data_IF_562712893757
#
_entry.id   IF_562712893757
#
_cell.length_a   1.000
_cell.length_b   1.000
_cell.length_c   1.000
_cell.angle_alpha   90.00
_cell.angle_beta   90.00
_cell.angle_gamma   90.00
#
_symmetry.space_group_name_H-M   'P 1'
#
loop_
_entity.id
_entity.type
_entity.pdbx_description
1 polymer ?
#
# COMPACT_ATOMS: atom_id res chain seq x y z
N UNK A 1 -19.98 -20.30 17.20
CA UNK A 1 -20.25 -20.11 16.47
C UNK A 1 -20.82 -18.67 16.39
N UNK A 2 -20.20 -16.94 16.57
CA UNK A 2 -20.65 -15.98 16.70
C UNK A 2 -20.65 -14.97 15.51
N UNK A 3 -21.75 -15.06 14.72
CA UNK A 3 -21.62 -14.02 13.48
C UNK A 3 -21.49 -12.69 14.01
N UNK A 4 -20.60 -11.86 14.17
CA UNK A 4 -20.90 -10.31 14.52
C UNK A 4 -20.95 -9.52 12.79
N UNK A 5 -22.49 -8.90 12.80
CA UNK A 5 -22.83 -8.84 11.88
C UNK A 5 -22.10 -6.79 12.02
N UNK A 6 -20.97 -6.64 11.17
CA UNK A 6 -20.56 -5.10 10.96
C UNK A 6 -21.32 -4.40 10.20
N UNK A 7 -21.83 -3.70 10.83
CA UNK A 7 -22.07 -2.04 10.35
C UNK A 7 -21.30 -2.24 9.37
N UNK A 8 -22.31 -1.71 8.17
CA UNK A 8 -21.33 -1.36 6.84
C UNK A 8 -21.61 0.00 7.16
N UNK A 9 -20.28 0.94 7.98
CA UNK A 9 -20.01 2.29 8.16
C UNK A 9 -19.65 2.95 6.61
N UNK A 10 -20.44 3.32 5.46
CA UNK A 10 -20.04 4.03 4.20
C UNK A 10 -19.10 5.06 4.63
N UNK A 11 -17.97 4.41 4.97
CA UNK A 11 -16.34 5.86 5.01
C UNK A 11 -15.93 5.50 3.15
N UNK A 12 -16.08 6.75 2.58
CA UNK A 12 -15.39 6.71 1.77
C UNK A 12 -14.01 6.79 1.91
N UNK A 13 -13.23 5.73 1.36
CA UNK A 13 -11.36 6.00 2.30
C UNK A 13 -11.31 6.66 1.17
N UNK A 14 -11.07 8.43 1.76
CA UNK A 14 -10.43 8.72 0.84
C UNK A 14 -8.79 9.08 1.39
N UNK A 15 -7.97 8.45 0.04
CA UNK A 15 -6.24 8.14 0.84
C UNK A 15 -5.68 9.34 0.85
N UNK A 16 -5.81 9.75 2.03
CA UNK A 16 -4.98 10.90 2.59
C UNK A 16 -3.50 10.69 2.33
N UNK A 17 -3.45 11.60 1.53
CA UNK A 17 -2.00 12.11 1.17
C UNK A 17 -0.70 12.14 1.94
N UNK A 18 0.14 11.08 2.16
CA UNK A 18 0.69 11.25 3.77
C UNK A 18 2.35 11.12 3.53
N UNK A 19 2.60 12.05 3.45
CA UNK A 19 4.20 12.62 3.54
C UNK A 19 4.49 12.45 4.80
N UNK A 20 5.21 10.99 4.90
CA UNK A 20 6.31 10.86 5.46
C UNK A 20 7.63 11.42 5.83
N UNK A 21 8.32 12.45 6.47
CA UNK A 21 9.60 12.49 5.56
C UNK A 21 10.39 11.37 5.97
N UNK A 22 10.67 11.11 4.64
CA UNK A 22 11.77 9.80 4.25
C UNK A 22 12.78 10.09 5.34
N UNK A 23 13.30 11.06 6.11
CA UNK A 23 14.43 11.22 6.55
C UNK A 23 14.36 11.01 7.75
N UNK A 24 15.63 10.06 8.17
CA UNK A 24 15.85 9.35 9.84
C UNK A 24 14.49 8.67 10.24
N UNK A 25 15.03 7.16 10.49
CA UNK A 25 14.14 7.02 11.28
C UNK A 25 13.13 7.22 12.23
N UNK A 26 11.77 7.36 12.32
CA UNK A 26 11.04 8.12 13.62
C UNK A 26 11.37 7.10 14.80
N UNK A 27 11.22 7.54 16.08
CA UNK A 27 11.11 6.95 17.25
C UNK A 27 10.13 5.54 17.01
N UNK A 28 10.19 3.93 17.40
CA UNK A 28 9.10 3.56 17.19
C UNK A 28 8.02 3.81 17.81
N UNK A 29 7.05 4.23 17.47
CA UNK A 29 5.16 4.68 17.56
C UNK A 29 4.36 3.24 17.32
N UNK A 30 3.38 3.41 18.46
CA UNK A 30 1.93 2.44 18.24
C UNK A 30 1.17 2.59 16.72
N UNK A 31 1.55 0.97 16.28
CA UNK A 31 0.51 0.84 15.07
C UNK A 31 -0.81 0.65 15.61
N UNK A 32 -1.65 1.10 15.16
CA UNK A 32 -3.26 0.73 15.68
C UNK A 32 -3.80 0.19 14.05
N UNK A 33 -4.36 -1.03 14.13
CA UNK A 33 -5.61 -1.28 12.89
C UNK A 33 -6.85 -0.82 13.26
N UNK A 34 -7.16 -0.14 12.32
CA UNK A 34 -8.18 0.43 12.14
C UNK A 34 -9.51 -0.57 11.47
N UNK A 35 -9.11 -0.71 10.09
CA UNK A 35 -10.20 -1.87 9.51
C UNK A 35 -9.24 -3.04 8.90
N UNK A 36 -9.85 -3.62 8.17
CA UNK A 36 -9.16 -4.59 7.47
C UNK A 36 -9.55 -5.00 6.38
N UNK A 37 -9.70 -5.57 4.96
CA UNK A 37 -9.90 -5.77 3.87
C UNK A 37 -9.63 -6.92 3.47
N UNK A 38 -9.97 -8.41 3.49
CA UNK A 38 -9.74 -9.87 3.38
C UNK A 38 -10.31 -10.58 2.36
N UNK A 39 -9.44 -11.24 1.70
CA UNK A 39 -10.47 -12.52 0.94
C UNK A 39 -9.34 -13.70 1.33
N UNK A 40 -10.52 -14.51 0.76
CA UNK A 40 -9.64 -16.23 1.85
C UNK A 40 -9.66 -16.47 0.26
N UNK A 41 -8.07 -16.91 0.22
CA UNK A 41 -7.79 -17.89 -1.28
C UNK A 41 -6.62 -18.80 -0.28
N UNK A 42 -7.12 -19.97 -1.71
CA UNK A 42 -6.36 -21.26 -1.32
C UNK A 42 -5.01 -21.83 -1.93
N UNK A 43 -3.84 -21.69 -1.22
CA UNK A 43 -2.28 -22.31 -2.00
C UNK A 43 -2.24 -23.68 -2.59
N UNK A 44 -1.92 -23.71 -3.41
CA UNK A 44 -1.42 -25.31 -3.86
C UNK A 44 -0.43 -25.78 -3.01
N UNK A 45 -0.76 -27.24 -3.08
CA UNK A 45 0.68 -28.11 -2.11
C UNK A 45 1.94 -27.65 -2.73
N UNK A 46 3.00 -27.46 -1.97
CA UNK A 46 4.23 -27.34 -2.44
C UNK A 46 4.53 -26.04 -2.09
N UNK A 47 5.78 -25.64 -2.39
CA UNK A 47 6.20 -24.03 -1.93
C UNK A 47 6.24 -24.02 -0.55
N UNK A 48 6.19 -22.67 -0.30
CA UNK A 48 6.42 -22.14 0.95
C UNK A 48 5.08 -22.35 2.22
N UNK A 49 3.99 -22.78 1.35
CA UNK A 49 3.07 -23.16 2.74
C UNK A 49 2.54 -24.69 2.31
N UNK A 50 3.62 -25.57 2.14
CA UNK A 50 3.57 -26.73 2.71
C UNK A 50 2.39 -27.43 2.06
N UNK A 51 1.63 -28.09 3.08
CA UNK A 51 0.52 -28.83 2.51
C UNK A 51 -0.49 -28.27 1.21
N UNK A 52 -0.63 -27.05 1.36
CA UNK A 52 -1.73 -26.10 0.79
C UNK A 52 -1.96 -25.63 2.09
N UNK A 53 -2.64 -23.61 1.97
CA UNK A 53 -3.05 -23.27 3.51
C UNK A 53 -3.69 -22.30 2.76
N UNK A 54 -4.96 -22.17 3.63
CA UNK A 54 -5.68 -20.99 3.64
C UNK A 54 -5.02 -19.76 3.91
N UNK A 55 -4.74 -18.81 2.97
CA UNK A 55 -4.33 -17.35 3.30
C UNK A 55 -5.17 -16.32 2.78
N UNK A 56 -5.15 -15.49 3.36
CA UNK A 56 -6.00 -14.08 3.56
C UNK A 56 -5.29 -12.76 3.13
N UNK A 57 -5.03 -12.15 1.70
CA UNK A 57 -4.28 -11.41 1.64
C UNK A 57 -5.55 -10.00 2.15
N UNK A 58 -4.75 -9.64 3.00
CA UNK A 58 -5.03 -8.09 3.05
C UNK A 58 -4.67 -6.73 3.52
N UNK A 59 -5.25 -5.94 3.03
CA UNK A 59 -5.80 -4.75 2.51
C UNK A 59 -5.65 -4.15 4.68
N UNK A 60 -4.76 -3.09 4.57
CA UNK A 60 -4.86 -2.61 6.05
C UNK A 60 -5.28 -1.14 6.13
N UNK A 61 -5.90 -0.36 6.69
CA UNK A 61 -6.52 0.86 7.45
C UNK A 61 -5.66 0.76 8.72
N UNK A 62 -4.19 1.27 8.71
CA UNK A 62 -3.51 1.43 10.09
C UNK A 62 -3.55 3.15 10.20
N UNK A 63 -3.52 3.17 11.83
CA UNK A 63 -3.15 4.54 12.57
C UNK A 63 -1.84 4.54 12.88
N UNK A 64 -1.11 5.27 12.45
CA UNK A 64 0.83 5.37 12.85
C UNK A 64 0.69 6.58 12.95
N UNK A 65 0.81 7.26 14.42
CA UNK A 65 0.52 8.31 15.58
C UNK A 65 -0.50 8.82 15.37
N UNK A 66 -0.60 10.26 14.53
CA UNK A 66 -1.60 11.08 14.10
C UNK A 66 -2.07 10.93 13.06
N UNK A 67 -1.78 9.64 12.47
CA UNK A 67 -1.91 9.33 10.73
C UNK A 67 -2.78 7.86 10.42
N UNK A 68 -3.62 8.37 9.86
CA UNK A 68 -4.22 6.82 9.35
C UNK A 68 -4.20 6.64 7.69
N UNK A 69 -3.62 5.48 7.15
CA UNK A 69 -2.95 5.39 6.14
C UNK A 69 -3.34 4.20 5.90
N UNK A 70 -3.21 3.37 4.27
CA UNK A 70 -3.45 2.20 3.81
C UNK A 70 -2.61 1.33 3.48
N UNK A 71 -2.21 0.68 3.91
CA UNK A 71 -0.90 -0.36 3.80
C UNK A 71 -0.86 -1.65 3.63
N UNK A 72 -0.28 -2.35 2.99
CA UNK A 72 0.06 -3.70 2.43
C UNK A 72 0.98 -4.69 3.58
N UNK A 73 0.91 -5.76 3.31
CA UNK A 73 2.25 -6.53 3.86
C UNK A 73 3.21 -6.95 3.00
N UNK A 74 4.69 -7.26 3.25
CA UNK A 74 5.41 -7.45 2.43
C UNK A 74 5.55 -8.67 2.63
N UNK A 75 5.84 -9.75 3.96
CA UNK A 75 6.09 -10.93 3.91
C UNK A 75 4.40 -12.35 4.00
N UNK A 76 3.98 -12.85 2.95
CA UNK A 76 3.04 -13.98 3.01
C UNK A 76 3.19 -14.82 4.74
N UNK A 77 3.87 -14.58 5.41
CA UNK A 77 4.14 -16.34 5.86
C UNK A 77 3.92 -15.55 7.99
N UNK A 78 3.95 -14.21 8.00
CA UNK A 78 4.19 -13.04 9.19
C UNK A 78 2.79 -12.68 9.43
N UNK A 79 2.30 -13.04 10.41
CA UNK A 79 0.45 -12.39 10.75
C UNK A 79 1.05 -11.26 10.79
N UNK A 80 0.15 -9.76 10.62
CA UNK A 80 0.35 -9.14 11.67
C UNK A 80 -0.34 -9.29 12.81
N UNK A 81 0.50 -8.71 14.32
CA UNK A 81 -0.41 -8.91 15.13
C UNK A 81 -0.93 -7.03 15.68
N UNK A 82 -2.05 -7.29 16.69
CA UNK A 82 -2.86 -6.74 16.78
C UNK A 82 -2.88 -6.00 18.05
N UNK A 83 -1.44 -6.62 19.22
CA UNK A 83 -1.40 -6.43 20.28
C UNK A 83 -0.47 -5.18 20.39
N UNK A 84 -0.68 -4.22 21.26
CA UNK A 84 0.19 -2.85 21.00
C UNK A 84 1.30 -3.19 20.48
N UNK A 85 1.80 -2.84 19.61
CA UNK A 85 3.07 -3.46 18.82
C UNK A 85 3.63 -2.10 18.33
N UNK A 86 4.76 -2.00 18.99
CA UNK A 86 5.89 -0.63 18.66
C UNK A 86 6.64 -0.86 16.99
N UNK A 87 6.40 0.07 16.16
CA UNK A 87 6.62 -0.17 14.73
C UNK A 87 7.41 1.34 14.21
N UNK A 88 8.75 1.25 13.78
CA UNK A 88 9.77 1.85 13.10
C UNK A 88 9.16 2.34 11.87
N UNK A 89 9.57 3.29 11.41
CA UNK A 89 8.75 3.82 10.10
C UNK A 89 10.85 3.67 9.19
N UNK A 90 10.31 3.75 7.92
CA UNK A 90 11.88 3.95 7.28
C UNK A 90 11.83 3.81 5.69
N UNK A 91 12.25 4.32 4.51
CA UNK A 91 12.13 4.71 3.17
C UNK A 91 12.44 3.19 2.62
N UNK A 92 11.85 2.66 2.16
CA UNK A 92 11.92 1.31 1.62
C UNK A 92 12.18 1.56 -0.16
N UNK A 93 13.43 0.74 -0.14
CA UNK A 93 14.23 0.77 -1.57
C UNK A 93 13.26 -0.04 -2.58
N UNK A 94 12.10 0.56 -3.13
CA UNK A 94 11.22 -0.55 -4.02
C UNK A 94 12.10 -1.08 -5.24
N UNK A 95 12.05 -2.09 -5.29
CA UNK A 95 12.29 -2.40 -6.96
C UNK A 95 11.82 -2.01 -7.72
N UNK A 96 12.40 -2.07 -9.25
CA UNK A 96 11.39 -1.28 -10.30
C UNK A 96 10.25 -2.21 -10.62
N UNK A 97 10.01 -3.52 -10.59
CA UNK A 97 8.52 -4.27 -10.73
C UNK A 97 7.74 -3.74 -9.88
N UNK A 98 7.95 -3.87 -8.44
CA UNK A 98 7.00 -2.88 -7.31
C UNK A 98 6.64 -1.90 -7.46
N UNK A 99 7.88 -0.47 -8.19
CA UNK A 99 7.35 0.41 -8.69
C UNK A 99 6.07 0.22 -9.64
N UNK A 100 5.91 -0.10 -10.30
CA UNK A 100 5.24 -0.41 -11.89
C UNK A 100 4.30 -1.03 -11.22
N UNK A 101 4.35 -2.26 -10.37
CA UNK A 101 2.76 -2.42 -9.62
C UNK A 101 2.04 -1.21 -9.17
N UNK A 102 2.64 -0.49 -8.18
CA UNK A 102 1.86 0.20 -7.28
C UNK A 102 1.54 1.34 -8.46
N UNK A 103 2.73 2.08 -9.38
CA UNK A 103 2.11 3.03 -10.32
C UNK A 103 0.94 2.44 -11.46
N UNK A 104 0.69 1.08 -11.94
CA UNK A 104 -0.07 0.49 -12.48
C UNK A 104 -1.25 0.47 -12.15
N UNK A 105 -1.81 -0.10 -10.74
CA UNK A 105 -2.54 -0.69 -9.78
C UNK A 105 -2.53 -0.10 -8.51
N UNK A 106 -2.58 0.44 -7.60
CA UNK A 106 -2.60 1.00 -6.67
C UNK A 106 -3.82 1.52 -6.07
N UNK A 107 -3.60 2.54 -7.16
CA UNK A 107 -5.24 3.34 -7.36
C UNK A 107 -6.54 2.66 -7.38
N UNK A 108 -6.69 1.73 -8.63
CA UNK A 108 -7.36 1.11 -8.79
C UNK A 108 -7.61 -0.27 -8.01
N UNK A 109 -6.48 -0.44 -7.18
CA UNK A 109 -6.97 -1.85 -6.33
C UNK A 109 -7.73 -1.56 -4.91
N UNK A 110 -7.25 -0.16 -4.65
CA UNK A 110 -7.79 0.29 -3.33
C UNK A 110 -9.19 0.69 -3.55
N UNK A 111 -9.84 1.38 -4.88
CA UNK A 111 -11.16 2.39 -5.40
C UNK A 111 -11.90 2.02 -4.63
N UNK A 112 -12.46 0.30 -4.42
CA UNK A 112 -14.19 -0.16 -4.14
C UNK A 112 -13.90 -1.40 -3.19
N UNK A 113 -12.91 -1.27 -1.63
CA UNK A 113 -12.24 -2.07 -0.90
C UNK A 113 -13.92 -2.08 0.03
N UNK A 114 -14.43 -1.46 0.01
CA UNK A 114 -15.55 -1.07 0.98
C UNK A 114 -16.84 -2.24 0.75
N UNK A 115 -16.60 -2.72 -0.87
CA UNK A 115 -17.38 -3.22 -1.50
C UNK A 115 -16.94 -4.83 -2.34
N UNK A 116 -15.83 -4.46 -2.64
CA UNK A 116 -15.24 -5.68 -3.06
C UNK A 116 -13.99 -5.29 -2.97
N UNK A 117 -13.55 -6.16 -2.08
CA UNK A 117 -11.62 -6.56 -1.65
C UNK A 117 -10.94 -7.43 -2.65
N UNK A 118 -11.50 -7.84 -3.76
CA UNK A 118 -10.75 -8.99 -4.59
C UNK A 118 -9.27 -8.38 -5.12
N UNK A 119 -9.46 -7.03 -5.91
CA UNK A 119 -8.39 -6.13 -6.31
C UNK A 119 -7.32 -5.70 -5.37
N UNK A 120 -7.90 -5.62 -4.27
CA UNK A 120 -7.17 -5.05 -3.43
C UNK A 120 -6.01 -6.54 -2.86
N UNK A 121 -6.75 -7.62 -2.54
CA UNK A 121 -6.10 -9.23 -2.85
C UNK A 121 -5.57 -9.14 -3.70
N UNK A 122 -5.58 -9.08 -4.95
CA UNK A 122 -4.74 -9.33 -6.16
C UNK A 122 -3.62 -8.69 -5.96
N UNK A 123 -4.09 -7.17 -5.79
CA UNK A 123 -2.28 -6.52 -5.30
C UNK A 123 -1.70 -6.89 -4.38
N UNK A 124 -2.20 -7.20 -2.99
CA UNK A 124 -1.17 -7.98 -1.99
C UNK A 124 -0.64 -9.15 -2.45
N UNK A 125 -1.33 -10.09 -3.40
CA UNK A 125 -0.55 -11.15 -3.71
C UNK A 125 0.44 -11.13 -4.46
N UNK A 126 0.42 -10.15 -5.51
CA UNK A 126 1.35 -9.91 -6.75
C UNK A 126 2.77 -8.89 -6.39
N UNK A 127 1.96 -8.60 -5.05
CA UNK A 127 2.91 -7.83 -4.46
C UNK A 127 3.99 -8.57 -3.49
N UNK A 128 3.10 -9.64 -2.80
CA UNK A 128 4.26 -10.91 -2.32
C UNK A 128 5.19 -11.64 -3.38
N UNK A 129 4.62 -12.10 -4.42
CA UNK A 129 5.38 -12.61 -5.49
C UNK A 129 6.61 -12.10 -6.15
N UNK A 130 6.43 -10.58 -6.28
CA UNK A 130 7.39 -9.26 -6.78
C UNK A 130 8.68 -9.21 -5.50
N UNK A 131 7.82 -9.57 -4.66
CA UNK A 131 9.25 -9.51 -3.09
C UNK A 131 9.80 -10.40 -2.13
N UNK A 132 9.08 -11.81 -2.52
CA UNK A 132 9.47 -13.19 -1.96
C UNK A 132 9.66 -13.88 -2.80
N UNK A 133 9.65 -14.10 -4.20
CA UNK A 133 9.55 -15.54 -4.87
C UNK A 133 9.66 -14.38 -6.17
N UNK A 134 9.09 -15.84 -7.59
CA UNK A 134 9.76 -15.74 -8.97
C UNK A 134 8.91 -14.77 -9.54
N UNK A 135 7.76 -14.24 -9.36
CA UNK A 135 6.50 -13.30 -10.08
C UNK A 135 5.92 -14.14 -10.73
N UNK A 136 5.60 -15.46 -10.87
CA UNK A 136 5.19 -16.72 -11.13
C UNK A 136 3.93 -17.46 -10.37
N UNK A 137 2.44 -17.59 -10.27
CA UNK A 137 1.44 -18.31 -9.25
C UNK A 137 1.37 -19.28 -9.84
N UNK A 138 2.24 -20.29 -10.71
CA UNK A 138 2.20 -21.72 -10.91
C UNK A 138 3.58 -22.08 -10.35
N UNK A 139 4.27 -21.58 -10.49
CA UNK A 139 5.56 -21.95 -9.70
C UNK A 139 6.09 -21.64 -8.51
N UNK A 140 7.12 -21.88 -8.12
CA UNK A 140 8.10 -20.85 -6.59
C UNK A 140 7.48 -21.05 -5.39
N UNK A 141 7.25 -20.29 -4.25
CA UNK A 141 7.12 -20.75 -3.16
C UNK A 141 5.99 -20.44 -3.01
N UNK A 142 5.37 -19.72 -3.56
CA UNK A 142 4.18 -18.80 -3.49
C UNK A 142 2.53 -19.20 -4.62
N UNK A 143 2.69 -20.65 -4.94
CA UNK A 143 1.71 -21.25 -6.02
C UNK A 143 0.56 -21.26 -5.29
N UNK A 144 -0.70 -21.09 -6.56
CA UNK A 144 -2.18 -21.57 -6.47
C UNK A 144 -2.87 -22.58 -7.10
N UNK A 145 -3.81 -23.08 -6.39
CA UNK A 145 -4.50 -24.09 -7.28
C UNK A 145 -5.24 -24.02 -8.88
N UNK A 146 -5.95 -22.61 -8.44
CA UNK A 146 -7.04 -22.33 -9.54
C UNK A 146 -6.89 -20.98 -9.82
N UNK A 147 -5.51 -21.06 -11.16
CA UNK A 147 -5.86 -19.29 -11.72
C UNK A 147 -6.78 -18.76 -12.19
N UNK A 148 -7.69 -19.99 -11.96
CA UNK A 148 -9.23 -18.79 -12.49
C UNK A 148 -10.26 -18.32 -11.61
N UNK A 149 -9.49 -17.94 -10.39
CA UNK A 149 -10.35 -17.47 -9.66
C UNK A 149 -9.87 -16.15 -9.75
N UNK A 150 -10.60 -15.29 -8.86
CA UNK A 150 -10.53 -13.94 -9.52
C UNK A 150 -9.56 -13.20 -9.66
N UNK A 151 -9.30 -13.21 -8.04
CA UNK A 151 -8.22 -12.47 -7.40
C UNK A 151 -6.97 -12.93 -7.93
N UNK A 152 -6.29 -14.47 -8.46
CA UNK A 152 -5.49 -15.04 -9.05
C UNK A 152 -5.50 -14.09 -10.19
N UNK A 153 -6.32 -14.31 -10.94
CA UNK A 153 -6.36 -14.19 -12.44
C UNK A 153 -6.16 -12.77 -12.25
N UNK A 154 -6.42 -12.16 -11.66
CA UNK A 154 -6.13 -10.37 -11.50
C UNK A 154 -4.74 -9.98 -10.97
N UNK A 155 -4.05 -10.63 -10.40
CA UNK A 155 -2.60 -10.54 -9.63
C UNK A 155 -1.57 -11.23 -11.04
N UNK A 156 -2.38 -12.01 -11.75
CA UNK A 156 -1.62 -12.66 -12.76
C UNK A 156 -1.44 -11.40 -13.71
N UNK A 157 -2.27 -10.63 -13.84
CA UNK A 157 -2.36 -9.49 -15.06
C UNK A 157 -1.56 -8.40 -14.51
N UNK A 158 -1.62 -8.12 -13.02
CA UNK A 158 -0.87 -6.91 -12.49
C UNK A 158 1.23 -7.45 -12.37
N UNK A 159 1.02 -8.60 -12.65
CA UNK A 159 2.58 -9.39 -12.27
C UNK A 159 2.78 -8.71 -13.81
N UNK A 160 2.11 -9.38 -14.81
CA UNK A 160 2.21 -8.70 -16.43
C UNK A 160 3.25 -7.08 -16.29
N UNK A 161 2.14 -6.91 -15.88
CA UNK A 161 2.58 -5.17 -16.69
C UNK A 161 3.71 -4.68 -15.37
N UNK A 162 3.87 -5.26 -14.06
CA UNK A 162 5.23 -5.40 -13.16
C UNK A 162 5.99 -5.63 -13.75
N UNK A 163 6.25 -6.88 -14.07
CA UNK A 163 7.70 -7.26 -14.88
C UNK A 163 7.87 -6.96 -16.11
N UNK A 164 7.33 -6.43 -16.65
CA UNK A 164 7.15 -5.63 -17.86
C UNK A 164 8.56 -4.61 -18.00
N UNK A 165 8.63 -3.98 -19.30
CA UNK A 165 9.77 -2.69 -19.62
C UNK A 165 9.14 -1.08 -19.10
N UNK A 166 7.83 -1.10 -19.11
CA UNK A 166 7.13 0.08 -18.79
C UNK A 166 8.06 1.08 -17.90
N UNK A 167 8.34 1.87 -18.56
CA UNK A 167 8.50 3.15 -17.70
C UNK A 167 8.24 3.74 -16.80
N UNK A 168 8.91 3.72 -15.60
CA UNK A 168 8.63 4.75 -14.33
C UNK A 168 8.72 5.99 -14.01
N UNK A 169 7.55 6.29 -13.47
CA UNK A 169 7.21 7.60 -13.10
C UNK A 169 7.94 7.99 -12.06
N UNK A 170 7.83 7.40 -11.02
CA UNK A 170 7.84 7.89 -9.50
C UNK A 170 6.97 8.56 -8.87
N UNK A 171 6.25 7.80 -9.31
CA UNK A 171 4.43 8.65 -8.57
C UNK A 171 4.22 8.13 -7.01
N UNK A 172 5.24 7.34 -6.72
CA UNK A 172 5.11 7.09 -4.75
C UNK A 172 6.48 7.56 -4.34
N UNK A 173 5.98 7.75 -2.69
CA UNK A 173 7.25 6.99 -2.06
C UNK A 173 7.23 6.63 -1.06
N UNK A 174 7.58 5.13 -1.15
CA UNK A 174 7.61 3.93 -0.58
C UNK A 174 8.07 4.03 1.00
N UNK A 175 6.99 3.82 2.27
CA UNK A 175 7.48 3.50 3.19
C UNK A 175 7.43 2.33 3.89
N UNK A 176 8.35 1.73 4.79
CA UNK A 176 8.15 0.28 5.01
C UNK A 176 7.77 1.21 6.41
N UNK A 177 6.88 -0.02 7.43
CA UNK A 177 6.56 -0.32 9.04
C UNK A 177 6.76 -1.28 9.02
N UNK A 178 8.45 -1.49 10.06
CA UNK A 178 9.35 -2.71 10.73
C UNK A 178 8.28 -2.83 12.24
N UNK A 179 8.13 -3.91 12.82
CA UNK A 179 7.91 -4.16 14.01
C UNK A 179 8.77 -4.58 15.00
N UNK A 180 9.47 -3.51 15.81
CA UNK A 180 10.08 -3.72 16.84
C UNK A 180 10.15 -4.62 18.10
N UNK A 181 8.82 -5.03 18.94
CA UNK A 181 8.35 -5.50 19.66
C UNK A 181 7.10 -5.34 19.90
N UNK A 182 6.25 -6.64 20.19
CA UNK A 182 6.66 -8.03 19.33
C UNK A 182 7.15 -7.83 17.92
N UNK A 183 7.43 -9.26 17.59
CA UNK A 183 7.90 -9.40 16.31
C UNK A 183 6.21 -9.68 15.40
N UNK A 184 6.60 -8.56 14.29
CA UNK A 184 5.30 -8.73 13.63
C UNK A 184 5.81 -8.33 12.10
N UNK A 185 4.41 -8.60 11.12
CA UNK A 185 4.72 -8.44 9.89
C UNK A 185 5.03 -7.07 9.86
N UNK A 186 6.15 -6.69 8.69
CA UNK A 186 6.55 -5.31 8.11
C UNK A 186 5.27 -4.93 7.28
N UNK A 187 4.81 -3.91 7.35
CA UNK A 187 3.52 -3.01 5.91
C UNK A 187 4.51 -2.32 4.79
N UNK A 188 3.93 -2.24 3.71
CA UNK A 188 4.74 -1.19 3.15
C UNK A 188 3.32 -0.02 2.89
N UNK A 189 3.55 0.83 2.84
CA UNK A 189 2.72 2.07 2.97
C UNK A 189 2.89 2.89 1.91
N UNK A 190 2.46 3.61 0.54
CA UNK A 190 3.00 4.75 -0.35
C UNK A 190 1.92 5.97 0.18
N UNK A 191 3.20 6.81 -0.89
CA UNK A 191 2.10 8.63 -0.71
C UNK A 191 2.50 9.21 -1.82
N UNK A 192 1.89 9.76 -2.73
CA UNK A 192 2.15 10.21 -4.11
C UNK A 192 2.92 11.38 -3.74
N UNK A 193 3.87 10.81 -4.63
CA UNK A 193 4.64 12.51 -4.99
C UNK A 193 4.00 13.63 -5.69
N UNK A 194 4.05 14.96 -5.23
CA UNK A 194 3.20 15.97 -5.56
C UNK A 194 4.02 16.27 -7.25
N UNK A 195 3.46 16.37 -7.95
CA UNK A 195 3.61 16.55 -9.65
C UNK A 195 4.13 18.09 -9.70
N UNK A 196 5.04 18.46 -10.41
CA UNK A 196 5.74 19.42 -10.82
C UNK A 196 4.80 20.55 -10.96
N UNK A 197 3.67 20.39 -11.50
CA UNK A 197 2.39 21.46 -12.17
C UNK A 197 1.97 21.94 -10.54
N UNK A 198 1.93 20.67 -9.68
CA UNK A 198 1.36 21.20 -8.00
C UNK A 198 2.67 22.40 -7.69
N UNK A 199 3.49 22.11 -7.84
CA UNK A 199 4.82 23.35 -7.74
C UNK A 199 4.98 24.81 -8.89
N UNK A 200 4.44 24.56 -9.44
CA UNK A 200 4.46 25.93 -10.60
C UNK A 200 2.82 26.28 -10.11
N UNK A 201 1.82 25.57 -9.76
CA UNK A 201 0.81 26.23 -9.24
C UNK A 201 0.97 27.01 -8.06
N UNK A 202 1.67 26.69 -6.93
CA UNK A 202 1.93 27.15 -5.92
C UNK A 202 3.07 28.43 -6.11
N UNK A 203 4.15 28.53 -6.89
CA UNK A 203 4.81 29.59 -7.40
C UNK A 203 4.19 30.80 -7.91
N UNK A 204 3.20 30.22 -8.90
CA UNK A 204 2.13 30.76 -9.56
C UNK A 204 1.15 31.98 -8.56
N UNK A 205 0.70 31.19 -7.88
CA UNK A 205 -0.14 31.69 -6.62
C UNK A 205 0.35 32.40 -5.79
N UNK A 206 1.79 32.57 -5.38
CA UNK A 206 2.91 33.19 -4.52
C UNK A 206 3.18 34.42 -5.04
N UNK A 207 3.34 34.07 -6.36
CA UNK A 207 3.87 35.12 -7.74
C UNK A 207 2.81 36.38 -7.62
N UNK A 208 1.64 35.93 -7.35
CA UNK A 208 0.35 36.81 -7.83
C UNK A 208 -0.20 37.39 -6.48
N UNK A 209 0.29 37.00 -5.25
CA UNK A 209 0.43 37.39 -3.97
C UNK A 209 1.25 38.11 -3.92
N UNK A 210 2.53 38.48 -4.41
CA UNK A 210 3.69 39.20 -3.80
C UNK A 210 3.23 39.77 -4.84
N UNK A 211 2.73 40.10 -6.04
CA UNK A 211 2.51 41.12 -7.09
C UNK A 211 1.72 42.22 -5.96
N UNK A 212 0.38 41.80 -5.67
CA UNK A 212 -0.81 41.95 -5.33
C UNK A 212 -0.27 43.36 -4.25
N UNK A 213 0.72 42.35 -3.22
CA UNK A 213 1.30 43.07 -1.66
C UNK A 213 2.07 44.51 -2.52
N UNK A 214 3.06 44.44 -3.78
CA UNK A 214 4.01 45.29 -4.00
C UNK A 214 2.98 46.66 -4.53
N UNK A 215 1.93 46.60 -5.29
CA UNK A 215 0.81 47.46 -5.89
C UNK A 215 0.20 48.06 -4.50
N UNK A 216 -0.18 47.59 -3.57
CA UNK A 216 -0.46 47.85 -2.39
C UNK A 216 0.41 48.75 -1.62
N UNK A 217 1.65 48.53 -1.70
CA UNK A 217 2.58 49.64 -1.20
C UNK A 217 3.06 51.24 -1.91
N UNK A 218 2.48 50.42 -2.96
CA UNK A 218 2.65 51.73 -4.13
C UNK A 218 1.88 52.62 -4.13
N UNK A 219 0.36 53.04 -3.55
CA UNK A 219 -0.38 53.40 -3.08
C UNK A 219 -0.56 54.47 -2.21
N UNK A 220 0.06 53.99 -1.06
CA UNK A 220 0.54 54.88 -0.03
C UNK A 220 1.21 55.91 0.04
N UNK A 221 1.83 56.34 -0.90
CA UNK A 221 2.11 58.04 -1.59
C UNK A 221 1.70 58.69 -1.60
#
# INVERSE_FOLDING_TARGET
MKQSMHLIVRAAITAAVFTLASGSALAASNLQVIDSHSVSLFTASGGAFGAGSGISPTLWQVKYDSNTFLAFCLDPHVALSNTSNSYSSGAFAASDAVKRLYEGYYASSIANVSTNANSAAAFQVALWELNNDNSNLLTGELRFRNLSNAVVSEANAMLGVATGDGSIKNLYNYTSLSSVNPASQTLLSVSPVPEAQTWAMLVAGLGLLGFMARRRKAGQL
#
